data_IF_071484739887
#
_entry.id   IF_071484739887
#
_cell.length_a   1.000
_cell.length_b   1.000
_cell.length_c   1.000
_cell.angle_alpha   90.00
_cell.angle_beta   90.00
_cell.angle_gamma   90.00
#
_symmetry.space_group_name_H-M   'P 1'
#
loop_
_entity.id
_entity.type
_entity.pdbx_description
1 polymer ?
#
# COMPACT_ATOMS: atom_id res chain seq x y z
N UNK A 1 -18.30 2.88 9.84
CA UNK A 1 -17.15 2.25 9.58
C UNK A 1 -15.71 2.50 10.65
N UNK A 2 -15.29 2.01 10.58
CA UNK A 2 -13.59 1.73 11.38
C UNK A 2 -12.96 2.48 10.45
N UNK A 3 -12.42 3.79 11.31
CA UNK A 3 -11.32 4.60 10.45
C UNK A 3 -10.09 4.03 10.60
N UNK A 4 -9.84 2.86 11.22
CA UNK A 4 -8.55 1.79 11.16
C UNK A 4 -8.90 0.81 10.52
N UNK A 5 -8.53 0.25 9.45
CA UNK A 5 -7.99 -0.77 8.26
C UNK A 5 -7.19 -2.21 8.69
N UNK A 6 -7.76 -3.31 8.47
CA UNK A 6 -6.57 -3.78 8.62
C UNK A 6 -5.64 -3.99 7.29
N UNK A 7 -4.47 -4.15 7.36
CA UNK A 7 -3.32 -4.10 6.38
C UNK A 7 -3.68 -5.24 5.49
N UNK A 8 -4.49 -5.74 5.15
CA UNK A 8 -4.75 -6.47 4.03
C UNK A 8 -4.89 -6.19 2.29
N UNK A 9 -3.89 -6.95 1.53
CA UNK A 9 -3.50 -6.69 0.42
C UNK A 9 -5.28 -5.98 -0.50
N UNK A 10 -6.48 -5.71 -0.61
CA UNK A 10 -7.44 -5.03 -0.89
C UNK A 10 -7.42 -3.53 -0.52
N UNK A 11 -7.04 -3.49 0.72
CA UNK A 11 -6.91 -2.04 1.57
C UNK A 11 -5.85 -1.45 1.46
N UNK A 12 -4.50 -2.14 1.19
CA UNK A 12 -3.53 -1.51 0.78
C UNK A 12 -3.70 -1.05 -0.39
N UNK A 13 -3.78 -1.87 -1.65
CA UNK A 13 -4.45 -1.40 -2.84
C UNK A 13 -5.14 -0.55 -2.84
N UNK A 14 -6.34 -0.30 -2.48
CA UNK A 14 -7.56 0.88 -2.53
C UNK A 14 -6.86 2.04 -1.98
N UNK A 15 -5.86 2.32 -0.78
CA UNK A 15 -5.03 3.31 -0.28
C UNK A 15 -4.65 3.83 -1.10
N UNK A 16 -2.86 2.74 -1.47
CA UNK A 16 -1.86 3.37 -2.45
C UNK A 16 -2.76 4.18 -4.11
N UNK A 17 -3.49 2.59 -4.70
CA UNK A 17 -3.57 3.19 -6.06
C UNK A 17 -5.03 3.78 -6.55
N UNK A 18 -5.89 4.07 -5.67
CA UNK A 18 -7.05 4.96 -5.43
C UNK A 18 -6.95 6.31 -5.74
N UNK A 19 -7.91 7.34 -6.68
CA UNK A 19 -7.64 8.63 -6.76
C UNK A 19 -6.95 9.50 -5.52
N UNK A 20 -6.95 10.36 -5.20
CA UNK A 20 -6.54 11.61 -4.49
C UNK A 20 -7.90 12.27 -4.42
N UNK A 21 -8.88 11.84 -2.94
CA UNK A 21 -9.83 12.59 -2.92
C UNK A 21 -9.48 12.52 -0.99
N UNK A 22 -10.62 13.56 -0.48
CA UNK A 22 -10.72 13.85 0.83
C UNK A 22 -10.85 12.17 1.73
N UNK A 23 -11.54 11.40 1.05
CA UNK A 23 -12.08 10.20 1.73
C UNK A 23 -11.13 9.30 2.35
N UNK A 24 -9.78 9.61 0.94
CA UNK A 24 -8.77 8.76 0.77
C UNK A 24 -7.62 8.85 1.68
N UNK A 25 -7.59 10.75 1.65
CA UNK A 25 -6.48 11.32 2.52
C UNK A 25 -7.13 11.23 4.09
N UNK A 26 -8.20 11.27 4.44
CA UNK A 26 -8.84 10.54 6.23
C UNK A 26 -8.28 9.33 5.91
N UNK A 27 -8.28 8.22 5.08
CA UNK A 27 -7.79 7.12 5.70
C UNK A 27 -6.47 7.22 5.67
N UNK A 28 -5.60 7.97 5.11
CA UNK A 28 -4.28 7.81 5.18
C UNK A 28 -4.09 8.57 6.58
N UNK A 29 -4.60 10.01 6.91
CA UNK A 29 -4.22 10.26 8.34
C UNK A 29 -4.67 9.26 9.68
N UNK A 30 -5.85 7.92 9.01
CA UNK A 30 -5.76 6.92 10.41
C UNK A 30 -5.11 6.08 10.14
N UNK A 31 -4.58 5.58 9.32
CA UNK A 31 -3.50 4.47 9.08
C UNK A 31 -2.45 4.95 8.17
N UNK A 32 -1.22 5.62 9.24
CA UNK A 32 -0.41 6.15 8.89
C UNK A 32 0.52 5.08 8.70
N UNK A 33 0.80 4.42 9.34
CA UNK A 33 1.55 2.70 9.38
C UNK A 33 1.71 2.31 8.02
N UNK A 34 0.68 2.00 7.83
CA UNK A 34 0.13 1.20 6.06
C UNK A 34 1.07 2.17 5.18
N UNK A 35 0.28 3.64 5.34
CA UNK A 35 0.80 4.91 4.32
C UNK A 35 2.47 4.90 4.39
N UNK A 36 2.79 4.78 5.31
CA UNK A 36 4.52 4.79 5.60
C UNK A 36 5.09 3.78 4.76
N UNK A 37 4.79 1.95 5.03
CA UNK A 37 4.98 0.92 4.80
C UNK A 37 4.71 1.04 3.24
N UNK A 38 3.76 1.42 2.78
CA UNK A 38 3.81 1.56 1.17
C UNK A 38 5.06 3.10 0.55
N UNK A 39 4.78 4.35 1.33
CA UNK A 39 6.13 4.87 0.53
C UNK A 39 7.67 4.29 0.42
N UNK A 40 7.64 3.42 1.99
CA UNK A 40 8.92 2.64 2.10
C UNK A 40 9.19 1.58 1.37
N UNK A 41 7.96 0.60 0.75
CA UNK A 41 8.42 0.09 -0.10
C UNK A 41 8.12 0.39 -1.73
N UNK A 42 7.53 1.70 -1.88
CA UNK A 42 7.71 1.78 -3.24
C UNK A 42 9.36 3.18 -3.88
N UNK A 43 9.60 2.57 -2.53
CA UNK A 43 11.34 3.38 -2.86
C UNK A 43 12.32 2.41 -3.67
N UNK A 44 11.97 1.09 -2.75
CA UNK A 44 12.94 -0.53 -3.53
C UNK A 44 12.35 -1.17 -3.93
N UNK A 45 10.33 -0.94 -4.12
CA UNK A 45 10.07 -2.14 -5.37
C UNK A 45 10.13 -2.30 -6.82
N UNK A 46 10.40 -3.57 -6.97
CA UNK A 46 11.31 -3.83 -8.27
C UNK A 46 9.73 -4.94 -9.15
N UNK A 47 9.09 -3.90 -9.79
CA UNK A 47 7.51 -4.69 -10.09
C UNK A 47 7.78 -5.85 -10.97
N UNK A 48 6.83 -6.84 -10.79
CA UNK A 48 7.33 -8.27 -11.86
C UNK A 48 7.16 -7.15 -13.85
N UNK A 49 6.46 -6.73 -13.82
CA UNK A 49 5.87 -6.32 -15.49
C UNK A 49 7.59 -5.01 -15.60
N UNK A 50 8.11 -5.01 -14.69
CA UNK A 50 9.57 -4.13 -15.05
C UNK A 50 8.82 -2.38 -15.12
N UNK A 51 7.81 -2.22 -15.20
CA UNK A 51 7.55 -0.94 -15.12
C UNK A 51 7.56 -0.28 -13.61
N UNK A 52 8.41 1.04 -14.28
CA UNK A 52 8.66 1.84 -12.81
C UNK A 52 7.76 2.39 -12.17
N UNK A 53 6.78 3.33 -13.05
CA UNK A 53 5.65 4.60 -12.22
C UNK A 53 4.43 3.69 -12.20
N UNK A 54 4.44 3.91 -10.71
CA UNK A 54 2.83 3.52 -10.35
C UNK A 54 1.58 3.61 -11.24
N UNK A 55 1.47 4.19 -11.87
CA UNK A 55 0.56 4.61 -12.35
C UNK A 55 0.07 3.49 -13.54
N UNK A 56 1.16 2.91 -13.98
CA UNK A 56 1.32 1.97 -15.38
C UNK A 56 1.74 0.67 -14.62
N UNK A 57 1.22 0.58 -12.80
CA UNK A 57 1.54 -1.20 -12.52
C UNK A 57 0.12 -1.25 -13.12
N UNK A 58 0.38 -3.27 -13.40
CA UNK A 58 -1.19 -3.66 -13.81
C UNK A 58 -1.53 -4.58 -12.45
N UNK A 59 -2.59 -5.07 -13.04
CA UNK A 59 -3.37 -5.54 -11.56
C UNK A 59 -2.38 -6.76 -10.78
N UNK A 60 -1.14 -7.13 -11.57
CA UNK A 60 -0.14 -8.71 -10.81
C UNK A 60 1.02 -7.63 -9.92
N UNK A 61 1.33 -6.35 -10.39
CA UNK A 61 2.17 -5.43 -9.72
C UNK A 61 1.10 -4.83 -8.55
N UNK A 62 0.41 -4.79 -8.55
CA UNK A 62 -0.47 -3.65 -7.39
C UNK A 62 -0.70 -4.74 -6.18
N UNK A 63 -0.91 -6.25 -6.79
CA UNK A 63 -0.93 -7.33 -6.02
C UNK A 63 0.34 -7.68 -5.12
N UNK A 64 1.24 -7.72 -6.26
CA UNK A 64 3.09 -8.10 -5.72
C UNK A 64 3.38 -6.92 -4.50
N UNK A 65 3.30 -5.04 -5.18
CA UNK A 65 3.41 -4.37 -4.13
C UNK A 65 2.58 -4.26 -2.91
N UNK A 66 1.22 -5.04 -2.92
CA UNK A 66 0.86 -4.75 -1.52
C UNK A 66 1.36 -6.05 -0.64
N UNK A 67 1.51 -7.39 -1.38
CA UNK A 67 1.75 -7.87 -0.74
C UNK A 67 3.04 -7.79 0.19
N UNK A 68 3.76 -7.37 -0.45
CA UNK A 68 5.16 -6.53 -0.03
C UNK A 68 5.00 -5.62 1.27
N UNK A 69 4.55 -4.53 1.12
CA UNK A 69 3.67 -3.87 2.23
C UNK A 69 2.88 -4.45 3.68
N UNK A 70 2.42 -5.62 3.47
CA UNK A 70 1.72 -6.31 3.65
C UNK A 70 2.58 -7.43 5.00
N UNK A 71 3.54 -7.86 3.97
CA UNK A 71 4.94 -8.09 4.82
C UNK A 71 6.03 -7.49 5.64
N UNK A 72 5.91 -6.36 5.59
CA UNK A 72 6.78 -5.57 6.30
C UNK A 72 5.85 -4.94 7.41
N UNK A 73 4.64 -5.27 7.40
CA UNK A 73 3.80 -4.49 8.51
C UNK A 73 3.88 -5.97 9.31
N UNK A 74 3.83 -6.75 8.70
CA UNK A 74 3.42 -8.55 10.40
C UNK A 74 5.18 -8.17 10.41
N UNK A 75 5.66 -8.44 9.45
CA UNK A 75 7.47 -8.12 10.32
C UNK A 75 8.30 -7.25 11.60
N UNK A 76 7.50 -6.09 10.99
CA UNK A 76 7.15 -4.96 12.27
C UNK A 76 6.83 -5.00 13.40
N UNK A 77 5.17 -6.07 13.25
CA UNK A 77 4.88 -6.45 14.63
C UNK A 77 5.06 -6.93 15.64
N UNK A 78 6.05 -7.97 15.05
CA UNK A 78 7.02 -9.50 16.11
C UNK A 78 8.10 -8.57 16.62
N UNK A 79 8.24 -7.46 17.46
CA UNK A 79 9.38 -7.07 17.86
C UNK A 79 8.50 -6.12 19.08
#
# INVERSE_FOLDING_TARGET
>A
MSARIKPTVNNIISLWFSVDTPLRQYKIRLNPEIWGACQTINQNFNPPSKRKPVEQFKKNDKVAFAKAVQEQLERGKAY
#
